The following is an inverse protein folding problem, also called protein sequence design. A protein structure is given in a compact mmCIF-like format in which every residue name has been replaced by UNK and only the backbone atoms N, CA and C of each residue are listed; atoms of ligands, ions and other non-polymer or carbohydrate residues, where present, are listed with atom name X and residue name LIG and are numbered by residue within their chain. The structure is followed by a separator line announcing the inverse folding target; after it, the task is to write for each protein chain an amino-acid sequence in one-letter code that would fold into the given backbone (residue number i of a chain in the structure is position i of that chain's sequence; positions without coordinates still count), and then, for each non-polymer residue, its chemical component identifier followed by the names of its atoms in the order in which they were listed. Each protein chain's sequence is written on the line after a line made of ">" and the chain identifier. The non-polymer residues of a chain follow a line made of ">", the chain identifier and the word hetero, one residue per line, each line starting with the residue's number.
data_IF_484128020739
#
_entry.id   IF_484128020739
#
_cell.length_a   1.000
_cell.length_b   1.000
_cell.length_c   1.000
_cell.angle_alpha   90.00
_cell.angle_beta   90.00
_cell.angle_gamma   90.00
#
_symmetry.space_group_name_H-M   'P 1'
#
loop_
_entity.id
_entity.type
_entity.pdbx_description
1 polymer ?
#
# COMPACT_ATOMS: atom_id res chain seq x y z
N UNK A 1 -49.40 40.54 -32.05
CA UNK A 1 -48.11 40.48 -31.60
C UNK A 1 -46.93 40.48 -30.27
N UNK A 2 -46.98 40.94 -29.55
CA UNK A 2 -46.84 41.59 -28.45
C UNK A 2 -46.66 40.14 -27.42
N UNK A 3 -47.49 39.76 -27.42
CA UNK A 3 -47.91 38.65 -26.53
C UNK A 3 -46.92 37.13 -27.20
N UNK A 4 -47.28 36.95 -28.38
CA UNK A 4 -46.67 35.75 -29.02
C UNK A 4 -44.91 35.77 -28.95
N UNK A 5 -44.51 36.88 -28.81
CA UNK A 5 -42.90 37.52 -28.49
C UNK A 5 -42.69 36.81 -26.95
N UNK A 6 -43.40 37.06 -25.72
CA UNK A 6 -43.59 36.95 -24.79
C UNK A 6 -43.70 35.14 -24.53
N UNK A 7 -44.32 34.76 -24.99
CA UNK A 7 -44.41 33.00 -25.19
C UNK A 7 -42.92 32.82 -25.54
N UNK A 8 -42.65 32.85 -26.75
CA UNK A 8 -41.49 32.19 -27.47
C UNK A 8 -39.88 32.78 -26.51
N UNK A 9 -39.92 34.11 -25.62
CA UNK A 9 -39.07 34.29 -24.94
C UNK A 9 -39.01 33.47 -23.76
N UNK A 10 -40.13 33.05 -23.20
CA UNK A 10 -40.25 32.53 -21.64
C UNK A 10 -40.07 30.98 -22.23
N UNK A 11 -40.50 30.37 -22.88
CA UNK A 11 -39.72 28.79 -23.50
C UNK A 11 -38.36 28.77 -23.91
N UNK A 12 -37.68 29.87 -24.39
CA UNK A 12 -36.26 29.76 -24.42
C UNK A 12 -35.56 30.02 -23.35
N UNK A 13 -35.80 30.43 -22.07
CA UNK A 13 -35.54 30.67 -20.80
C UNK A 13 -35.38 29.52 -20.32
N UNK A 14 -36.62 28.36 -20.75
CA UNK A 14 -37.10 27.34 -20.11
C UNK A 14 -36.10 26.24 -20.26
N UNK A 15 -35.80 26.09 -21.63
CA UNK A 15 -34.70 25.46 -22.43
C UNK A 15 -33.36 25.77 -22.00
N UNK A 16 -33.00 26.49 -21.96
CA UNK A 16 -31.88 27.21 -21.00
C UNK A 16 -31.03 26.99 -19.72
N UNK A 17 -32.36 26.67 -19.10
CA UNK A 17 -32.30 26.37 -17.77
C UNK A 17 -32.14 24.72 -17.88
N UNK A 18 -32.97 24.20 -18.16
CA UNK A 18 -33.18 22.80 -18.56
C UNK A 18 -32.08 21.69 -18.81
N UNK A 19 -31.14 22.60 -20.05
CA UNK A 19 -30.07 22.21 -20.45
C UNK A 19 -29.08 22.06 -19.65
N UNK A 20 -28.80 23.28 -18.40
CA UNK A 20 -27.87 23.03 -17.84
C UNK A 20 -27.52 21.99 -16.15
N UNK A 21 -28.78 21.30 -16.43
CA UNK A 21 -28.21 20.10 -15.62
C UNK A 21 -28.05 18.95 -15.94
N UNK A 22 -27.34 18.82 -16.67
CA UNK A 22 -26.74 17.47 -17.26
C UNK A 22 -25.47 17.06 -17.46
N UNK A 23 -24.70 18.01 -16.59
CA UNK A 23 -23.03 17.56 -16.51
C UNK A 23 -22.62 17.74 -15.13
N UNK A 24 -23.39 17.18 -13.82
CA UNK A 24 -22.93 16.73 -12.78
C UNK A 24 -23.18 15.64 -12.86
N UNK A 25 -21.88 14.85 -14.21
CA UNK A 25 -20.94 13.56 -13.94
C UNK A 25 -20.13 13.91 -12.64
N UNK A 26 -21.33 13.40 -11.65
CA UNK A 26 -19.46 13.21 -9.89
C UNK A 26 -18.72 12.88 -10.70
N UNK A 27 -17.93 13.25 -10.95
CA UNK A 27 -16.19 13.21 -10.81
C UNK A 27 -15.85 13.00 -9.87
N UNK A 28 -16.22 11.05 -9.66
CA UNK A 28 -15.76 10.36 -8.29
C UNK A 28 -13.82 10.35 -8.71
N UNK A 29 -13.40 11.36 -7.95
CA UNK A 29 -12.11 11.49 -8.09
C UNK A 29 -11.40 10.61 -7.63
N UNK A 30 -10.69 9.49 -8.29
CA UNK A 30 -10.09 8.43 -8.14
C UNK A 30 -8.95 8.39 -6.97
N UNK A 31 -9.84 8.65 -5.78
CA UNK A 31 -8.83 8.34 -4.62
C UNK A 31 -8.39 7.20 -4.31
N UNK A 32 -6.82 7.39 -4.61
CA UNK A 32 -5.90 7.12 -4.69
C UNK A 32 -5.55 6.36 -2.89
N UNK A 33 -6.02 5.26 -2.85
CA UNK A 33 -5.89 4.57 -0.95
C UNK A 33 -4.42 4.09 -0.99
N UNK A 34 -4.43 4.80 0.16
CA UNK A 34 -2.85 4.31 0.91
C UNK A 34 -2.82 3.26 1.16
N UNK A 35 -1.94 1.87 0.85
CA UNK A 35 -1.74 1.05 2.01
C UNK A 35 -1.29 1.01 3.12
N UNK A 36 -1.34 0.27 4.27
CA UNK A 36 -1.20 0.61 5.65
C UNK A 36 -0.84 -0.76 6.48
N UNK A 37 0.33 -0.94 6.94
CA UNK A 37 1.03 -2.24 7.81
C UNK A 37 -0.02 -2.26 8.77
N UNK A 38 -0.38 -3.97 8.92
CA UNK A 38 -1.41 -3.93 10.00
C UNK A 38 -0.81 -3.60 11.55
N UNK A 39 -1.68 -3.39 12.71
CA UNK A 39 -1.26 -2.44 13.99
C UNK A 39 -0.06 -3.94 14.31
N UNK A 40 -0.23 -4.93 14.62
CA UNK A 40 0.02 -6.23 15.06
C UNK A 40 1.98 -6.23 14.61
N UNK A 41 1.95 -5.81 13.13
CA UNK A 41 3.24 -6.27 12.71
C UNK A 41 4.20 -5.16 13.14
N UNK A 42 3.35 -4.07 13.33
CA UNK A 42 4.41 -2.70 13.39
C UNK A 42 5.19 -2.93 14.87
N UNK A 43 6.20 -2.25 15.13
CA UNK A 43 7.59 -2.24 15.26
C UNK A 43 9.07 -2.38 14.72
N UNK A 44 10.15 -2.48 15.40
CA UNK A 44 11.81 -2.30 15.12
C UNK A 44 11.84 -3.83 15.44
N UNK A 45 12.59 -4.49 14.61
CA UNK A 45 13.20 -6.00 14.56
C UNK A 45 14.05 -6.11 14.41
N UNK A 46 14.95 -6.96 14.93
CA UNK A 46 16.53 -7.44 14.79
C UNK A 46 16.53 -8.94 14.53
N UNK A 47 17.39 -9.05 13.33
CA UNK A 47 17.91 -10.40 13.34
C UNK A 47 19.33 -10.40 13.57
N UNK A 48 19.83 -11.22 13.71
CA UNK A 48 21.55 -11.68 14.10
C UNK A 48 21.94 -12.49 13.95
N UNK A 49 22.92 -13.49 12.98
CA UNK A 49 23.33 -14.34 12.53
C UNK A 49 25.17 -14.33 12.36
N UNK A 50 25.65 -15.41 12.04
CA UNK A 50 27.14 -15.91 11.33
C UNK A 50 27.06 -14.68 10.85
N UNK A 51 26.60 -14.05 9.81
CA UNK A 51 27.16 -12.95 8.69
C UNK A 51 26.97 -11.50 8.78
N UNK A 52 25.96 -11.52 10.18
CA UNK A 52 25.20 -9.68 10.38
C UNK A 52 24.33 -9.86 11.12
N UNK A 53 24.27 -8.60 11.27
CA UNK A 53 22.51 -8.21 11.89
C UNK A 53 21.62 -7.47 10.68
N UNK A 54 20.41 -8.29 10.70
CA UNK A 54 19.28 -7.24 10.09
C UNK A 54 18.53 -6.47 10.51
N UNK A 55 17.52 -5.61 10.30
CA UNK A 55 17.28 -4.61 10.59
C UNK A 55 15.56 -4.95 9.89
N UNK A 56 14.22 -5.19 10.10
CA UNK A 56 13.18 -4.77 9.76
C UNK A 56 12.22 -3.67 10.07
N UNK A 57 11.80 -2.51 9.92
CA UNK A 57 10.90 -1.44 10.31
C UNK A 57 9.92 -1.63 10.09
N UNK A 58 8.46 -1.65 11.00
CA UNK A 58 7.20 -2.05 10.45
C UNK A 58 6.45 -0.69 11.05
N UNK A 59 6.40 0.41 9.75
CA UNK A 59 5.51 1.50 10.53
C UNK A 59 4.32 1.20 10.34
N UNK A 60 3.05 2.43 9.90
CA UNK A 60 2.02 2.80 9.22
C UNK A 60 1.77 2.54 7.80
N UNK A 61 2.57 3.38 7.61
CA UNK A 61 3.22 3.43 6.00
C UNK A 61 4.39 3.33 5.79
N UNK A 62 5.05 2.56 6.60
CA UNK A 62 6.80 2.18 5.73
C UNK A 62 7.01 0.57 6.04
N UNK A 63 7.78 0.37 5.14
CA UNK A 63 8.71 -0.84 5.23
C UNK A 63 9.86 -1.06 5.04
N UNK A 64 10.87 -0.65 6.05
CA UNK A 64 12.23 -1.07 5.84
C UNK A 64 12.83 -2.19 6.01
N UNK A 65 13.76 -2.14 5.44
CA UNK A 65 14.67 -3.50 5.06
C UNK A 65 16.00 -3.43 5.20
N UNK A 66 17.17 -3.54 6.16
CA UNK A 66 18.48 -3.72 6.03
C UNK A 66 19.10 -4.70 6.02
N UNK A 67 19.23 -5.25 5.49
CA UNK A 67 20.44 -7.17 5.67
C UNK A 67 21.78 -6.51 6.51
N UNK A 68 22.69 -7.67 6.30
CA UNK A 68 23.83 -7.57 7.06
C UNK A 68 25.06 -6.98 6.32
N UNK A 69 24.91 -7.22 4.85
CA UNK A 69 25.85 -6.57 3.99
C UNK A 69 25.30 -5.30 2.95
N UNK A 70 24.76 -4.28 3.92
CA UNK A 70 23.92 -3.31 2.96
C UNK A 70 24.17 -1.76 3.72
N UNK A 71 24.98 -1.19 3.27
CA UNK A 71 25.05 0.40 3.88
C UNK A 71 23.97 0.99 4.07
N UNK A 72 23.07 0.97 3.32
CA UNK A 72 21.67 1.60 3.17
C UNK A 72 20.85 0.63 3.38
N UNK A 73 19.97 0.48 3.93
CA UNK A 73 18.31 0.09 3.80
C UNK A 73 17.74 0.37 3.02
N UNK A 74 16.83 -0.56 2.27
CA UNK A 74 15.22 -0.05 1.46
C UNK A 74 14.18 -0.01 1.99
N UNK A 75 14.03 1.42 1.56
CA UNK A 75 12.58 1.92 1.75
C UNK A 75 11.22 1.61 0.74
N UNK A 76 10.29 1.49 1.35
CA UNK A 76 8.76 1.33 0.73
C UNK A 76 7.84 1.96 1.33
N UNK A 77 6.89 2.48 0.48
CA UNK A 77 6.00 3.61 1.40
C UNK A 77 4.33 3.33 0.68
N UNK A 78 3.44 3.12 1.87
CA UNK A 78 2.39 3.09 1.29
C UNK A 78 1.36 4.36 1.21
N UNK A 79 2.25 5.40 1.38
CA UNK A 79 1.36 6.72 0.84
C UNK A 79 2.39 7.78 -0.41
N UNK A 80 3.39 6.63 -1.03
CA UNK A 80 3.97 7.11 -2.10
C UNK A 80 3.50 6.60 -3.08
N UNK A 81 3.30 7.22 -4.56
CA UNK A 81 2.72 6.90 -5.85
C UNK A 81 4.02 7.11 -6.84
N UNK A 82 3.68 5.82 -7.27
CA UNK A 82 5.37 6.35 -8.90
C UNK A 82 4.37 6.38 -9.72
N UNK A 83 4.53 6.61 -11.15
CA UNK A 83 3.79 7.39 -12.66
C UNK A 83 3.56 5.91 -12.95
N UNK A 84 4.64 5.15 -12.78
CA UNK A 84 4.51 3.72 -13.36
C UNK A 84 3.30 2.71 -12.62
N UNK A 85 3.26 2.99 -11.33
CA UNK A 85 2.37 1.79 -10.38
C UNK A 85 0.62 2.64 -10.98
N UNK A 86 0.42 3.11 -11.83
CA UNK A 86 -1.10 3.53 -12.16
C UNK A 86 -1.40 3.79 -11.02
N UNK A 87 -1.46 4.19 -10.07
CA UNK A 87 -2.25 4.90 -8.93
C UNK A 87 -2.01 3.94 -8.01
N UNK A 88 -1.64 2.76 -7.59
CA UNK A 88 -0.98 1.69 -6.69
C UNK A 88 0.29 2.71 -5.41
N UNK A 89 -0.33 1.96 -4.72
CA UNK A 89 0.94 2.55 -3.41
C UNK A 89 2.31 1.64 -3.81
N UNK A 90 3.47 2.26 -3.85
CA UNK A 90 4.91 1.62 -3.76
C UNK A 90 4.71 0.26 -2.75
N UNK A 91 3.96 0.50 -1.53
CA UNK A 91 3.77 -0.73 -0.72
C UNK A 91 2.83 -1.55 -1.24
N UNK A 92 2.68 -3.00 -0.91
CA UNK A 92 1.66 -3.84 -1.15
C UNK A 92 1.25 -4.24 0.16
N UNK A 93 0.48 -4.80 0.81
CA UNK A 93 0.43 -5.47 2.14
C UNK A 93 -1.42 -6.82 1.83
N UNK A 94 -0.79 -7.73 1.93
CA UNK A 94 -1.92 -8.78 1.60
C UNK A 94 -1.86 -9.73 3.14
N UNK A 95 -3.23 -10.39 3.38
CA UNK A 95 -3.56 -11.85 4.35
C UNK A 95 -3.57 -12.46 4.31
N UNK A 96 -3.11 -13.42 4.43
CA UNK A 96 -3.49 -14.68 4.36
C UNK A 96 -3.93 -16.31 5.55
N UNK A 97 -4.75 -16.59 5.50
CA UNK A 97 -5.53 -17.50 6.63
C UNK A 97 -4.63 -18.07 7.77
N UNK A 98 -3.37 -18.70 7.31
CA UNK A 98 -2.53 -18.75 8.24
C UNK A 98 -1.70 -17.67 9.11
N UNK A 99 -2.48 -16.37 9.02
CA UNK A 99 -2.11 -15.30 9.93
C UNK A 99 -0.61 -14.41 9.63
N UNK A 100 -0.36 -15.00 8.20
CA UNK A 100 1.20 -14.38 7.21
C UNK A 100 0.31 -13.34 6.61
N UNK A 101 1.13 -12.42 6.48
CA UNK A 101 1.56 -11.50 5.86
C UNK A 101 2.28 -11.26 4.85
N UNK A 102 1.86 -10.68 3.22
CA UNK A 102 2.93 -10.53 2.24
C UNK A 102 3.13 -9.15 2.51
N UNK A 103 4.17 -8.91 2.42
CA UNK A 103 4.80 -7.07 2.33
C UNK A 103 6.32 -6.98 1.89
N UNK A 104 5.88 -5.90 0.72
CA UNK A 104 6.51 -5.72 -0.21
C UNK A 104 6.29 -4.93 -1.21
N UNK A 105 7.26 -4.98 -2.20
CA UNK A 105 6.80 -3.64 -3.38
C UNK A 105 5.97 -4.20 -4.38
N UNK A 106 4.91 -3.27 -4.45
CA UNK A 106 3.93 -3.23 -5.47
C UNK A 106 5.00 -3.83 -7.01
N UNK A 107 3.68 -4.96 -7.26
CA UNK A 107 4.67 -5.23 -8.90
C UNK A 107 6.00 -5.90 -8.83
N UNK A 108 6.42 -6.20 -7.44
CA UNK A 108 7.28 -6.75 -7.75
C UNK A 108 7.34 -8.50 -7.33
N UNK A 109 8.72 -9.20 -7.14
CA UNK A 109 8.53 -10.90 -7.43
C UNK A 109 7.93 -11.26 -5.42
N UNK A 110 6.69 -11.03 -5.26
CA UNK A 110 6.32 -11.18 -4.25
C UNK A 110 6.88 -11.86 -3.17
N UNK A 111 7.73 -11.39 -2.50
CA UNK A 111 8.35 -11.96 -1.06
C UNK A 111 8.96 -11.09 -0.89
N UNK A 112 9.56 -11.09 1.04
CA UNK A 112 9.27 -11.95 1.79
C UNK A 112 7.29 -12.13 2.71
N UNK A 113 7.11 -13.16 3.28
CA UNK A 113 6.13 -13.61 4.26
C UNK A 113 6.11 -13.07 5.38
N UNK A 114 5.53 -12.48 6.55
CA UNK A 114 5.38 -12.05 7.62
C UNK A 114 4.48 -12.28 8.57
N UNK A 115 4.57 -13.13 9.89
CA UNK A 115 3.82 -13.40 10.96
C UNK A 115 4.49 -12.96 12.53
N UNK A 116 3.52 -12.16 13.32
CA UNK A 116 4.18 -11.68 14.60
C UNK A 116 3.68 -13.11 15.42
N UNK A 117 4.74 -13.41 16.19
CA UNK A 117 4.39 -14.38 17.27
C UNK A 117 5.08 -13.59 18.63
N UNK A 118 4.12 -12.85 19.56
CA UNK A 118 3.80 -12.21 20.74
C UNK A 118 5.64 -11.35 20.53
N UNK A 119 6.95 -11.50 21.20
CA UNK A 119 8.09 -10.63 21.02
C UNK A 119 8.61 -10.35 19.86
N UNK A 120 8.50 -11.23 18.63
CA UNK A 120 8.95 -11.60 17.53
C UNK A 120 7.87 -11.59 16.15
N UNK A 121 8.94 -11.56 15.18
CA UNK A 121 8.30 -11.61 13.97
C UNK A 121 8.83 -12.80 13.11
N UNK A 122 8.32 -13.91 12.22
CA UNK A 122 9.27 -14.77 11.44
C UNK A 122 8.80 -14.26 10.06
N UNK A 123 9.77 -14.08 9.75
CA UNK A 123 10.05 -14.24 8.10
C UNK A 123 9.84 -15.51 7.52
N UNK A 124 9.03 -15.60 6.48
CA UNK A 124 8.97 -16.98 5.60
C UNK A 124 9.51 -16.49 4.15
N UNK A 125 10.29 -16.76 3.23
CA UNK A 125 10.16 -17.20 1.54
C UNK A 125 10.35 -18.44 1.47
N UNK A 126 9.07 -18.78 0.88
CA UNK A 126 9.54 -19.90 -0.49
C UNK A 126 10.11 -20.26 -1.25
N UNK A 127 10.58 -21.17 -0.93
CA UNK A 127 11.70 -21.70 -2.07
C UNK A 127 11.02 -21.57 -3.70
N UNK A 128 11.67 -20.77 -4.14
CA UNK A 128 11.59 -20.45 -5.99
C UNK A 128 12.07 -22.14 -6.46
N UNK A 129 10.74 -23.11 -6.50
CA UNK A 129 11.10 -24.09 -7.24
C UNK A 129 11.80 -25.29 -6.44
N UNK A 130 12.19 -25.49 -5.19
CA UNK A 130 12.55 -26.51 -4.14
C UNK A 130 12.19 -26.47 -3.18
N UNK A 131 12.10 -27.28 -1.89
CA UNK A 131 12.14 -27.96 -0.80
C UNK A 131 12.62 -26.94 0.54
N UNK A 132 13.35 -26.08 -0.31
CA UNK A 132 13.96 -25.00 0.70
C UNK A 132 13.23 -23.77 1.18
N UNK A 133 12.54 -23.79 2.71
CA UNK A 133 12.00 -22.78 3.12
C UNK A 133 13.03 -21.54 3.95
N UNK A 134 12.80 -20.97 3.78
CA UNK A 134 13.62 -20.09 4.44
C UNK A 134 13.03 -19.38 5.63
N UNK A 135 13.15 -19.40 6.68
CA UNK A 135 13.03 -18.97 8.37
C UNK A 135 14.24 -17.74 8.71
N UNK A 136 13.51 -16.82 8.97
CA UNK A 136 14.56 -16.10 10.25
C UNK A 136 13.25 -15.88 11.07
N UNK A 137 14.22 -15.31 12.22
CA UNK A 137 13.24 -14.56 13.30
C UNK A 137 13.82 -13.73 13.83
N UNK A 138 12.87 -12.48 13.71
CA UNK A 138 13.37 -11.06 14.35
C UNK A 138 12.57 -10.84 15.87
N UNK A 139 13.55 -10.35 16.71
CA UNK A 139 13.14 -9.93 18.18
C UNK A 139 13.12 -8.30 17.97
N UNK A 140 12.01 -7.55 18.47
CA UNK A 140 11.94 -6.22 18.98
C UNK A 140 12.67 -5.49 20.29
N UNK A 141 14.22 -6.02 20.83
CA UNK A 141 15.14 -5.91 20.90
C UNK A 141 16.19 -5.34 20.34
N UNK A 142 16.75 -4.58 20.56
CA UNK A 142 18.07 -4.09 19.73
C UNK A 142 19.63 -5.18 20.18
N UNK A 143 20.28 -5.57 19.56
CA UNK A 143 21.56 -6.48 19.87
C UNK A 143 22.35 -5.19 20.50
N UNK A 144 22.74 -5.63 21.74
CA UNK A 144 23.53 -4.87 22.57
C UNK A 144 24.79 -5.08 22.34
#
# INVERSE_FOLDING_TARGET
>A
MKHAIKGILTLIIAITCLGITSNFSSVSAAKRHYTTIPVKLRGTWYHRDSYGYDKVVFSKYRFYFKGPSDVHGTSIYGNHFHKYGMGHSDLFVQYYKNGYYDIGQYASDEWPFWKRNGAHITQFVPGLGGPSHFYAYYRASHFK
#
